data_IF_475337276318
#
_entry.id   IF_475337276318
#
_cell.length_a   1.000
_cell.length_b   1.000
_cell.length_c   1.000
_cell.angle_alpha   90.00
_cell.angle_beta   90.00
_cell.angle_gamma   90.00
#
_symmetry.space_group_name_H-M   'P 1'
#
loop_
_entity.id
_entity.type
_entity.pdbx_description
1 polymer ?
#
# COMPACT_ATOMS: atom_id res chain seq x y z
N UNK A 1 -25.50 7.73 8.73
CA UNK A 1 -26.00 7.30 7.91
C UNK A 1 -24.52 6.45 7.33
N UNK A 2 -23.84 5.22 7.58
CA UNK A 2 -23.18 4.76 6.80
C UNK A 2 -22.89 4.31 5.41
N UNK A 3 -22.23 4.33 5.06
CA UNK A 3 -21.53 3.94 3.44
C UNK A 3 -22.26 2.53 3.04
N UNK A 4 -23.24 2.37 2.47
CA UNK A 4 -24.05 1.05 2.17
C UNK A 4 -23.26 -0.36 1.99
N UNK A 5 -21.80 0.45 1.11
CA UNK A 5 -21.26 -0.77 0.55
C UNK A 5 -19.98 -1.17 1.57
N UNK A 6 -20.22 -0.47 2.68
CA UNK A 6 -19.32 -1.12 3.88
C UNK A 6 -19.97 -2.80 4.28
N UNK A 7 -21.24 -2.91 3.77
CA UNK A 7 -21.98 -4.52 4.12
C UNK A 7 -21.10 -5.41 3.18
N UNK A 8 -20.75 -5.12 2.33
CA UNK A 8 -19.87 -6.12 1.03
C UNK A 8 -18.49 -6.14 1.46
N UNK A 9 -18.02 -5.85 2.77
CA UNK A 9 -16.45 -6.06 3.24
C UNK A 9 -16.56 -7.42 3.62
N UNK A 10 -15.77 -8.38 3.60
CA UNK A 10 -15.21 -9.44 3.85
C UNK A 10 -14.53 -9.43 5.24
N UNK A 11 -14.47 -10.41 6.31
CA UNK A 11 -13.61 -10.63 7.69
C UNK A 11 -12.37 -10.35 6.63
N UNK A 12 -11.45 -10.12 7.88
CA UNK A 12 -10.21 -9.83 7.46
C UNK A 12 -9.66 -11.44 7.48
N UNK A 13 -8.85 -12.03 6.63
CA UNK A 13 -8.30 -12.75 5.97
C UNK A 13 -7.65 -14.12 7.09
N UNK A 14 -6.66 -12.75 7.29
CA UNK A 14 -5.47 -13.56 8.25
C UNK A 14 -6.40 -13.62 9.62
N UNK A 15 -7.62 -12.94 10.53
CA UNK A 15 -8.01 -13.01 11.29
C UNK A 15 -8.72 -14.38 11.32
N UNK A 16 -9.52 -14.55 10.09
CA UNK A 16 -9.65 -15.99 9.34
C UNK A 16 -9.29 -17.23 9.97
N UNK A 17 -7.65 -16.92 9.04
CA UNK A 17 -6.96 -17.61 8.93
C UNK A 17 -6.35 -18.24 10.67
N UNK A 18 -6.67 -16.99 11.44
CA UNK A 18 -5.80 -17.56 12.80
C UNK A 18 -6.95 -18.17 13.36
N UNK A 19 -8.49 -18.36 13.42
CA UNK A 19 -9.43 -18.89 13.85
C UNK A 19 -9.32 -20.35 12.93
N UNK A 20 -9.13 -20.40 11.68
CA UNK A 20 -9.32 -21.86 10.91
C UNK A 20 -7.51 -22.70 11.76
N UNK A 21 -7.12 -22.22 12.23
CA UNK A 21 -5.57 -22.82 12.21
C UNK A 21 -5.44 -22.56 14.28
N UNK A 22 -6.16 -22.09 14.90
CA UNK A 22 -6.26 -22.31 16.05
C UNK A 22 -6.29 -23.35 17.17
N UNK A 23 -7.30 -24.49 16.70
CA UNK A 23 -7.00 -25.76 17.22
C UNK A 23 -5.93 -26.50 16.48
N UNK A 24 -5.07 -26.65 15.72
CA UNK A 24 -3.88 -27.35 14.77
C UNK A 24 -2.64 -26.94 15.85
N UNK A 25 -2.66 -28.63 16.61
CA UNK A 25 -1.04 -28.30 17.40
C UNK A 25 -0.06 -28.62 16.23
N UNK A 26 1.36 -27.71 16.39
CA UNK A 26 2.07 -28.42 15.78
C UNK A 26 2.36 -30.09 15.96
N UNK A 27 3.39 -31.00 14.70
CA UNK A 27 3.74 -31.85 14.79
C UNK A 27 4.81 -31.84 15.59
N UNK A 28 5.75 -30.97 15.88
CA UNK A 28 7.49 -31.06 16.29
C UNK A 28 7.27 -29.81 17.53
N UNK A 29 8.26 -30.04 18.28
CA UNK A 29 8.87 -29.32 19.11
C UNK A 29 9.51 -28.19 18.88
N UNK A 30 9.58 -27.99 17.34
CA UNK A 30 10.98 -26.95 16.94
C UNK A 30 9.89 -25.78 16.85
N UNK A 31 10.75 -24.33 17.38
CA UNK A 31 10.32 -23.23 16.89
C UNK A 31 9.34 -23.19 15.60
N UNK A 32 8.32 -22.45 16.08
CA UNK A 32 7.44 -22.28 14.58
C UNK A 32 8.38 -21.19 13.41
N UNK A 33 8.50 -21.49 12.33
CA UNK A 33 8.80 -20.43 11.23
C UNK A 33 7.59 -19.68 10.63
N UNK A 34 7.46 -18.74 10.85
CA UNK A 34 6.20 -17.35 9.89
C UNK A 34 6.55 -16.88 9.03
N UNK A 35 5.43 -18.03 7.59
CA UNK A 35 5.40 -17.90 6.75
C UNK A 35 4.43 -16.73 5.84
N UNK A 36 3.77 -16.50 7.07
CA UNK A 36 2.39 -15.61 7.20
C UNK A 36 2.74 -14.26 6.56
N UNK A 37 3.74 -13.45 7.21
CA UNK A 37 3.75 -12.47 6.47
C UNK A 37 5.21 -12.25 5.63
N UNK A 38 5.35 -11.21 5.13
CA UNK A 38 6.87 -10.85 4.52
C UNK A 38 7.17 -10.03 4.73
N UNK A 39 7.35 -10.00 6.29
CA UNK A 39 8.35 -8.65 6.08
C UNK A 39 9.58 -8.28 7.00
N UNK A 40 10.39 -7.35 6.90
CA UNK A 40 11.87 -7.36 6.97
C UNK A 40 12.55 -8.36 8.68
N UNK A 41 12.96 -9.16 8.77
CA UNK A 41 13.63 -9.85 10.17
C UNK A 41 14.81 -9.16 9.99
N UNK A 42 15.77 -8.33 9.21
CA UNK A 42 16.90 -8.12 10.09
C UNK A 42 17.08 -6.45 10.45
N UNK A 43 18.41 -6.16 11.57
CA UNK A 43 17.79 -5.11 12.32
C UNK A 43 18.05 -3.73 11.16
N UNK A 44 17.77 -3.01 11.86
CA UNK A 44 17.37 -1.16 10.75
C UNK A 44 18.63 -0.90 10.81
N UNK A 45 18.51 -0.61 9.61
CA UNK A 45 19.75 0.24 9.27
C UNK A 45 20.24 1.28 10.16
N UNK A 46 21.39 1.38 10.57
CA UNK A 46 21.67 2.46 11.72
C UNK A 46 21.82 4.16 10.58
N UNK A 47 21.97 4.21 9.23
CA UNK A 47 21.71 5.52 8.74
C UNK A 47 20.57 5.86 8.68
N UNK A 48 18.93 5.02 8.88
CA UNK A 48 18.13 5.59 9.68
C UNK A 48 17.46 6.08 10.59
N UNK A 49 18.06 5.57 11.95
CA UNK A 49 18.39 6.39 13.32
C UNK A 49 19.05 7.22 13.47
N UNK A 50 20.26 7.44 13.35
CA UNK A 50 21.14 8.68 12.56
C UNK A 50 20.44 9.50 12.21
N UNK A 51 20.19 9.46 11.12
CA UNK A 51 19.54 10.66 10.44
C UNK A 51 18.20 11.57 10.62
N UNK A 52 16.98 10.16 11.36
CA UNK A 52 16.11 10.66 12.38
C UNK A 52 16.25 11.54 13.25
N UNK A 53 16.87 11.33 14.24
CA UNK A 53 17.84 11.87 15.48
C UNK A 53 18.57 13.24 14.91
N UNK A 54 19.48 13.39 13.59
CA UNK A 54 20.09 14.45 13.49
C UNK A 54 19.28 15.34 13.06
N UNK A 55 17.86 15.31 12.64
CA UNK A 55 16.78 15.80 11.78
C UNK A 55 15.29 15.99 13.13
N UNK A 56 15.57 15.90 14.46
CA UNK A 56 14.67 16.14 15.38
C UNK A 56 13.60 17.13 15.14
N UNK A 57 14.89 18.90 15.19
CA UNK A 57 14.41 20.08 14.86
C UNK A 57 13.21 20.22 13.64
N UNK A 58 13.20 19.58 12.75
CA UNK A 58 12.71 19.63 12.03
C UNK A 58 10.71 19.11 11.90
N UNK A 59 10.76 18.19 13.32
CA UNK A 59 9.72 17.53 13.17
C UNK A 59 7.78 18.78 13.68
N UNK A 60 8.44 19.70 14.45
CA UNK A 60 8.16 20.38 15.00
C UNK A 60 7.01 21.52 14.32
N UNK A 61 6.97 21.31 12.73
CA UNK A 61 6.54 21.99 11.38
C UNK A 61 5.74 20.96 10.80
N UNK A 62 4.79 21.77 10.00
CA UNK A 62 4.01 21.02 9.15
C UNK A 62 4.84 20.60 7.51
N UNK A 63 4.37 19.69 7.44
CA UNK A 63 5.08 19.71 5.79
C UNK A 63 4.30 20.46 4.56
N UNK A 64 4.89 20.69 3.61
CA UNK A 64 4.07 21.58 3.05
C UNK A 64 3.37 20.69 1.86
N UNK A 65 1.89 20.89 1.55
CA UNK A 65 1.02 20.07 1.16
C UNK A 65 1.19 18.97 -0.19
N UNK A 66 2.53 19.23 -0.95
CA UNK A 66 2.84 18.45 -1.63
C UNK A 66 4.41 17.32 -1.01
N UNK A 67 4.80 17.66 -0.09
CA UNK A 67 5.41 17.31 0.29
C UNK A 67 6.97 18.22 0.19
N UNK A 68 8.17 17.62 0.83
CA UNK A 68 9.55 18.59 0.74
C UNK A 68 10.22 18.09 -0.55
N UNK A 69 10.13 19.43 -0.82
CA UNK A 69 11.30 19.51 -2.49
C UNK A 69 12.39 18.09 -2.41
N UNK A 70 13.17 18.96 -1.50
CA UNK A 70 14.49 17.85 -1.56
C UNK A 70 13.72 16.73 -1.38
N UNK A 71 12.91 16.04 -0.81
CA UNK A 71 12.29 14.52 -0.47
C UNK A 71 12.57 13.61 -2.14
N UNK A 72 10.84 14.42 -3.05
CA UNK A 72 11.10 14.57 -4.27
C UNK A 72 11.94 14.41 -5.24
N UNK A 73 12.85 15.55 -5.13
CA UNK A 73 13.84 15.36 -5.94
C UNK A 73 15.15 14.46 -5.89
N UNK A 74 15.33 13.78 -4.29
CA UNK A 74 15.98 12.49 -3.75
C UNK A 74 15.47 10.89 -4.48
N UNK A 75 14.30 11.34 -4.70
CA UNK A 75 13.33 10.37 -5.41
C UNK A 75 13.33 10.29 -7.05
N UNK A 76 13.22 10.89 -7.45
CA UNK A 76 13.35 10.87 -8.80
C UNK A 76 14.90 11.08 -9.56
N UNK A 77 15.72 11.65 -8.62
CA UNK A 77 17.49 10.81 -8.88
C UNK A 77 17.37 9.75 -8.64
N UNK A 78 16.72 8.79 -7.86
CA UNK A 78 17.19 7.62 -7.33
C UNK A 78 16.15 7.18 -8.18
N UNK A 79 14.82 6.94 -8.92
CA UNK A 79 14.29 6.06 -10.03
C UNK A 79 14.64 6.46 -11.24
N UNK A 80 15.79 7.52 -11.16
CA UNK A 80 16.25 7.83 -12.79
C UNK A 80 18.06 6.64 -12.56
N UNK A 81 18.26 7.11 -11.69
CA UNK A 81 19.78 6.38 -11.59
C UNK A 81 19.05 4.59 -11.51
N UNK A 82 18.09 4.27 -10.96
CA UNK A 82 17.89 2.68 -10.60
C UNK A 82 17.44 1.96 -11.88
N UNK A 83 16.64 3.04 -12.43
CA UNK A 83 15.81 2.40 -13.64
C UNK A 83 16.60 3.08 -14.94
N UNK A 84 17.45 3.59 -15.11
CA UNK A 84 18.20 4.49 -16.01
C UNK A 84 17.13 4.79 -17.16
N UNK A 85 16.05 5.54 -16.35
CA UNK A 85 15.42 6.15 -17.44
C UNK A 85 15.65 7.58 -18.12
N UNK A 86 14.73 7.76 -19.21
CA UNK A 86 15.46 8.91 -19.97
C UNK A 86 15.25 10.42 -19.05
N UNK A 87 16.40 10.83 -19.56
CA UNK A 87 16.65 12.45 -18.99
C UNK A 87 15.04 13.15 -19.11
N UNK A 88 14.58 14.30 -18.24
CA UNK A 88 13.39 14.56 -18.30
C UNK A 88 11.81 13.68 -18.32
N UNK A 89 12.32 12.16 -18.14
CA UNK A 89 10.53 11.82 -17.75
C UNK A 89 10.05 11.52 -16.72
N UNK A 90 10.20 11.77 -15.81
CA UNK A 90 10.08 12.14 -14.20
C UNK A 90 10.37 13.59 -13.77
N UNK A 91 9.27 14.17 -13.45
CA UNK A 91 9.69 15.62 -12.59
C UNK A 91 9.17 15.26 -11.20
N UNK A 92 9.67 15.79 -10.15
CA UNK A 92 9.74 16.29 -9.05
C UNK A 92 8.30 16.80 -8.97
N UNK A 93 7.99 17.88 -9.46
CA UNK A 93 6.76 18.48 -9.17
C UNK A 93 5.22 17.89 -10.16
N UNK A 94 5.35 16.99 -10.75
CA UNK A 94 4.18 16.54 -11.20
C UNK A 94 3.98 14.95 -10.96
N UNK A 95 5.52 14.04 -10.57
CA UNK A 95 5.09 12.46 -10.90
C UNK A 95 5.59 11.91 -9.37
N UNK A 96 5.82 12.65 -8.17
CA UNK A 96 5.99 12.03 -7.09
C UNK A 96 4.94 13.15 -5.69
N UNK A 97 4.41 12.36 -4.58
CA UNK A 97 3.93 13.10 -4.07
C UNK A 97 4.03 12.03 -2.60
N UNK A 98 4.52 12.52 -1.64
CA UNK A 98 5.17 11.70 -0.11
C UNK A 98 3.65 11.27 0.39
N UNK A 99 3.88 9.97 0.80
CA UNK A 99 2.71 9.65 1.86
C UNK A 99 3.10 8.82 2.63
N UNK A 100 2.16 8.90 4.12
CA UNK A 100 2.54 7.79 5.03
C UNK A 100 2.79 6.41 4.67
N UNK A 101 3.32 6.23 4.06
CA UNK A 101 3.62 4.40 3.68
C UNK A 101 3.20 4.55 2.40
N UNK A 102 2.91 3.22 1.90
CA UNK A 102 2.69 2.88 0.75
C UNK A 102 0.92 2.35 0.64
N UNK A 103 0.28 2.32 1.76
CA UNK A 103 -1.04 1.46 1.65
C UNK A 103 -2.10 2.11 1.58
N UNK A 104 -2.15 3.15 2.17
CA UNK A 104 -3.16 3.98 2.40
C UNK A 104 -3.70 4.33 0.98
N UNK A 105 -2.46 4.89 0.38
CA UNK A 105 -2.54 5.72 -0.93
C UNK A 105 -2.96 4.50 -2.02
N UNK A 106 -2.52 3.54 -2.14
CA UNK A 106 -3.19 2.13 -2.51
C UNK A 106 -4.54 1.61 -2.48
N UNK A 107 -5.19 1.99 -1.46
CA UNK A 107 -5.97 1.81 -1.10
C UNK A 107 -7.16 3.12 -1.71
N UNK A 108 -6.60 4.35 -1.41
CA UNK A 108 -7.32 5.60 -1.89
C UNK A 108 -6.95 6.08 -3.49
N UNK A 109 -5.99 5.02 -3.93
CA UNK A 109 -5.92 5.30 -5.64
C UNK A 109 -7.17 4.96 -6.38
N UNK A 110 -7.53 3.69 -5.58
CA UNK A 110 -9.01 2.70 -6.18
C UNK A 110 -10.26 4.06 -6.10
N UNK A 111 -10.44 4.43 -5.40
CA UNK A 111 -11.41 5.38 -5.54
C UNK A 111 -11.03 6.65 -5.95
N UNK A 112 -10.17 6.98 -5.95
CA UNK A 112 -9.56 8.90 -6.89
C UNK A 112 -9.94 8.73 -8.39
N UNK A 113 -9.25 7.19 -8.94
CA UNK A 113 -9.09 7.07 -10.40
C UNK A 113 -10.79 5.78 -10.65
N UNK A 114 -10.93 5.50 -10.19
CA UNK A 114 -12.92 5.11 -10.02
C UNK A 114 -13.82 5.71 -10.10
N UNK A 115 -14.31 6.49 -10.98
CA UNK A 115 -15.69 6.96 -10.65
C UNK A 115 -17.01 6.13 -10.20
N UNK A 116 -17.55 6.30 -9.33
CA UNK A 116 -18.80 5.13 -9.21
C UNK A 116 -19.42 4.43 -10.34
N UNK A 117 -19.21 5.19 -11.65
CA UNK A 117 -20.28 5.33 -12.98
C UNK A 117 -19.68 6.30 -13.86
N UNK A 118 -19.23 5.26 -15.37
CA UNK A 118 -18.81 6.12 -16.18
C UNK A 118 -19.81 5.54 -17.69
N UNK A 119 -20.62 6.25 -18.05
CA UNK A 119 -21.55 5.99 -19.23
C UNK A 119 -22.50 5.19 -18.82
N UNK A 120 -23.08 5.03 -17.25
CA UNK A 120 -24.41 4.03 -17.54
C UNK A 120 -24.12 2.65 -17.14
N UNK A 121 -22.48 2.61 -16.72
CA UNK A 121 -21.57 1.26 -16.26
C UNK A 121 -20.76 1.43 -14.63
N UNK A 122 -20.81 0.62 -13.86
CA UNK A 122 -20.26 0.66 -12.98
C UNK A 122 -18.57 0.40 -13.54
N UNK A 123 -17.83 1.63 -12.91
CA UNK A 123 -15.78 1.11 -12.91
C UNK A 123 -16.46 -0.57 -12.57
N UNK A 124 -15.10 -1.10 -13.19
CA UNK A 124 -14.34 -2.08 -12.47
C UNK A 124 -12.67 -2.06 -12.46
N UNK A 125 -12.57 -2.52 -10.96
CA UNK A 125 -11.34 -2.93 -10.48
C UNK A 125 -10.66 -4.37 -10.97
N UNK A 126 -9.30 -4.15 -11.84
CA UNK A 126 -9.24 -5.58 -12.28
C UNK A 126 -7.88 -5.75 -11.26
N UNK A 127 -7.77 -6.89 -10.64
CA UNK A 127 -6.66 -7.88 -9.75
C UNK A 127 -6.12 -8.96 -9.51
N UNK A 128 -4.68 -8.77 -9.81
CA UNK A 128 -4.01 -10.45 -9.64
C UNK A 128 -4.94 -11.43 -8.50
N UNK A 129 -5.16 -12.79 -8.29
CA UNK A 129 -5.85 -13.77 -7.73
C UNK A 129 -4.33 -14.60 -7.81
N UNK A 130 -3.65 -15.14 -6.29
CA UNK A 130 -3.94 -14.41 -5.23
C UNK A 130 -4.09 -12.14 -5.05
N UNK A 131 -4.21 -11.49 -4.53
CA UNK A 131 -4.33 -10.29 -4.36
C UNK A 131 -3.80 -9.81 -2.96
N UNK A 132 -3.22 -8.56 -3.00
CA UNK A 132 -3.44 -7.24 -1.32
C UNK A 132 -4.61 -7.06 -1.38
N UNK A 133 -5.17 -7.49 -0.27
CA UNK A 133 -6.66 -6.88 0.11
C UNK A 133 -7.16 -5.93 -0.13
N UNK A 134 -5.83 -4.38 0.34
CA UNK A 134 -6.39 -3.21 0.10
C UNK A 134 -7.07 -2.88 -1.43
N UNK A 135 -6.88 -3.38 -2.09
CA UNK A 135 -7.67 -3.43 -3.61
C UNK A 135 -8.83 -3.55 -3.74
N UNK A 136 -9.14 -4.78 -3.25
CA UNK A 136 -10.62 -5.15 -2.91
C UNK A 136 -11.48 -4.39 -2.28
N UNK A 137 -11.00 -3.46 -1.09
CA UNK A 137 -11.73 -2.77 -0.31
C UNK A 137 -11.66 -1.31 -0.75
N UNK A 138 -10.56 -1.26 -1.38
CA UNK A 138 -10.76 0.31 -2.35
C UNK A 138 -11.74 0.09 -3.13
N UNK A 139 -12.00 -0.93 -4.34
CA UNK A 139 -12.69 -1.33 -4.82
C UNK A 139 -14.58 -1.14 -4.61
N UNK A 140 -14.55 -1.88 -3.67
CA UNK A 140 -15.91 -2.22 -2.87
C UNK A 140 -16.11 -0.95 -1.81
N UNK A 141 -15.57 -0.03 -1.45
CA UNK A 141 -16.01 1.12 -0.53
C UNK A 141 -16.31 2.41 -2.07
N UNK A 142 -15.07 2.67 -2.73
CA UNK A 142 -15.34 3.70 -3.62
C UNK A 142 -16.44 3.03 -4.61
N UNK A 143 -17.52 1.83 -4.61
CA UNK A 143 -18.18 1.62 -5.47
C UNK A 143 -18.12 0.55 -6.91
N UNK A 144 -16.77 0.32 -7.25
CA UNK A 144 -16.22 -0.37 -8.01
C UNK A 144 -17.05 -1.90 -8.09
N UNK A 145 -16.62 -2.21 -9.11
CA UNK A 145 -16.71 -3.78 -9.25
C UNK A 145 -15.16 -4.50 -9.04
N UNK A 146 -15.09 -5.33 -7.94
CA UNK A 146 -13.74 -6.03 -7.97
C UNK A 146 -13.76 -7.53 -9.10
N UNK A 147 -12.73 -7.10 -9.95
CA UNK A 147 -12.99 -8.62 -11.04
C UNK A 147 -11.60 -9.07 -10.95
N UNK A 148 -11.08 -10.19 -10.35
CA UNK A 148 -10.40 -11.24 -9.91
C UNK A 148 -9.64 -11.76 -11.23
N UNK A 149 -8.39 -11.40 -11.65
CA UNK A 149 -7.81 -12.40 -12.52
C UNK A 149 -6.76 -13.23 -12.23
N UNK A 150 -7.06 -15.21 -12.48
CA UNK A 150 -6.24 -15.73 -12.36
C UNK A 150 -4.55 -15.47 -12.49
N UNK A 151 -3.87 -15.63 -11.14
CA UNK A 151 -2.47 -15.74 -11.87
C UNK A 151 -2.42 -17.44 -12.69
N UNK A 152 -1.72 -17.22 -13.81
CA UNK A 152 -1.58 -18.46 -14.39
C UNK A 152 0.11 -18.72 -13.82
#
# INVERSE_FOLDING_TARGET
MLNPNLATLNDYTFARLGEMLGGIAPISNEEPILFSLGEPQKPTPEILSKTIAANDHLWNRYPPPNGDKEFRDATIAWLNRRYKLPSGFLSADTNVLPVPGTREPLYQIGFICSPPEKNGKRAAILMPNPFYHVYQGAAMVGGAEAIYLPAE
#
